data_IF_272626555793
#
_entry.id   IF_272626555793
#
_cell.length_a   1.000
_cell.length_b   1.000
_cell.length_c   1.000
_cell.angle_alpha   90.00
_cell.angle_beta   90.00
_cell.angle_gamma   90.00
#
_symmetry.space_group_name_H-M   'P 1'
#
loop_
_entity.id
_entity.type
_entity.pdbx_description
1 polymer ?
#
# COMPACT_ATOMS: atom_id res chain seq x y z
N UNK A 1 -14.39 -8.31 18.10
CA UNK A 1 -14.34 -7.21 17.55
C UNK A 1 -12.30 -6.36 16.98
N UNK A 2 -12.07 -6.71 18.18
CA UNK A 2 -10.31 -6.73 18.33
C UNK A 2 -9.84 -7.99 17.02
N UNK A 3 -9.91 -8.92 17.50
CA UNK A 3 -9.77 -10.36 16.26
C UNK A 3 -10.19 -10.12 15.37
N UNK A 4 -11.03 -9.22 14.78
CA UNK A 4 -11.88 -9.47 13.26
C UNK A 4 -10.54 -8.35 12.91
N UNK A 5 -10.48 -6.72 13.34
CA UNK A 5 -9.97 -5.91 12.99
C UNK A 5 -8.22 -6.40 12.81
N UNK A 6 -7.90 -6.95 13.92
CA UNK A 6 -6.56 -7.53 13.50
C UNK A 6 -6.45 -8.57 12.46
N UNK A 7 -7.32 -9.21 12.21
CA UNK A 7 -7.19 -10.43 11.58
C UNK A 7 -7.34 -9.66 10.01
N UNK A 8 -8.05 -9.26 9.64
CA UNK A 8 -8.79 -8.43 8.64
C UNK A 8 -6.58 -7.48 8.14
N UNK A 9 -6.11 -6.95 9.54
CA UNK A 9 -4.97 -6.21 9.17
C UNK A 9 -4.10 -7.02 8.71
N UNK A 10 -3.99 -8.47 9.09
CA UNK A 10 -3.11 -9.37 8.93
C UNK A 10 -3.13 -9.82 7.88
N UNK A 11 -4.63 -10.34 6.76
CA UNK A 11 -5.10 -10.71 5.81
C UNK A 11 -4.44 -9.41 4.52
N UNK A 12 -4.73 -8.53 4.75
CA UNK A 12 -4.32 -7.11 3.71
C UNK A 12 -3.06 -7.14 3.31
N UNK A 13 -2.37 -6.97 4.35
CA UNK A 13 -0.76 -6.71 3.73
C UNK A 13 0.15 -7.09 4.77
N UNK A 14 1.27 -7.83 4.51
CA UNK A 14 2.35 -8.40 4.94
C UNK A 14 2.75 -7.74 6.22
N UNK A 15 2.98 -6.27 6.52
CA UNK A 15 3.32 -5.28 7.73
C UNK A 15 1.39 -5.24 8.80
N UNK A 16 0.57 -5.82 8.43
CA UNK A 16 -0.35 -5.94 9.14
C UNK A 16 -0.16 -7.32 9.99
N UNK A 17 0.49 -8.21 10.15
CA UNK A 17 1.33 -8.77 10.57
C UNK A 17 1.38 -8.70 12.52
N UNK A 18 2.57 -7.32 11.52
CA UNK A 18 2.67 -6.84 13.16
C UNK A 18 1.85 -6.04 13.77
N UNK A 19 0.85 -5.15 13.00
CA UNK A 19 -0.06 -4.67 13.30
C UNK A 19 -1.20 -5.59 14.48
N UNK A 20 -1.08 -6.94 13.98
CA UNK A 20 -2.11 -8.31 14.37
C UNK A 20 -1.38 -8.54 15.92
N UNK A 21 -0.04 -8.62 16.09
CA UNK A 21 0.53 -9.06 16.95
C UNK A 21 0.86 -8.14 17.82
N UNK A 22 0.96 -6.71 17.74
CA UNK A 22 0.87 -5.59 18.60
C UNK A 22 -0.50 -5.37 19.21
N UNK A 23 -1.54 -5.85 18.81
CA UNK A 23 -2.82 -6.13 19.78
C UNK A 23 -3.14 -7.29 20.11
N UNK A 24 -2.85 -8.61 19.46
CA UNK A 24 -3.23 -9.72 20.15
C UNK A 24 -2.37 -10.01 21.14
N UNK A 25 -0.55 -9.88 21.26
CA UNK A 25 -0.02 -10.13 22.21
C UNK A 25 -0.16 -9.62 23.49
N UNK A 26 -0.09 -8.41 23.97
CA UNK A 26 -0.96 -7.45 24.90
C UNK A 26 -2.00 -7.98 25.71
N UNK A 27 -3.46 -8.20 24.09
CA UNK A 27 -4.76 -8.42 25.22
C UNK A 27 -4.25 -9.50 26.13
N UNK A 28 -3.74 -10.63 25.30
CA UNK A 28 -3.87 -12.15 25.46
C UNK A 28 -2.38 -11.91 26.93
N UNK A 29 -1.61 -11.08 27.37
CA UNK A 29 -0.98 -10.94 28.15
C UNK A 29 -1.75 -10.35 29.43
N UNK A 30 -2.74 -9.36 29.29
CA UNK A 30 -3.48 -8.82 29.66
C UNK A 30 -4.44 -10.42 30.63
N UNK A 31 -5.07 -10.94 29.65
CA UNK A 31 -5.93 -11.95 30.14
C UNK A 31 -5.17 -12.96 30.86
N UNK A 32 -3.96 -13.24 30.57
CA UNK A 32 -3.61 -14.18 31.04
C UNK A 32 -2.41 -13.96 32.99
N UNK A 33 -2.42 -11.88 32.27
CA UNK A 33 -2.07 -11.45 34.04
C UNK A 33 -3.50 -11.52 35.05
N UNK A 34 -4.88 -11.37 34.05
CA UNK A 34 -6.27 -11.21 35.03
C UNK A 34 -6.16 -12.24 35.81
N UNK A 35 -6.56 -13.75 35.07
CA UNK A 35 -6.15 -15.07 35.64
C UNK A 35 -5.34 -15.45 36.68
N UNK A 36 -3.89 -14.80 36.68
CA UNK A 36 -3.06 -15.09 37.67
C UNK A 36 -3.65 -14.35 38.71
N UNK A 37 -3.42 -13.33 38.76
CA UNK A 37 -4.50 -12.02 39.89
C UNK A 37 -5.60 -12.50 40.36
N UNK A 38 -6.51 -12.89 39.85
CA UNK A 38 -7.53 -13.78 40.40
C UNK A 38 -8.79 -12.97 40.45
N UNK A 39 -8.40 -12.41 39.04
CA UNK A 39 -9.78 -11.59 38.89
C UNK A 39 -10.26 -11.90 37.66
N UNK A 40 -10.22 -12.83 37.03
CA UNK A 40 -11.11 -13.34 35.60
C UNK A 40 -10.91 -14.94 35.95
N UNK A 41 -11.87 -15.49 35.93
CA UNK A 41 -11.50 -17.33 36.15
C UNK A 41 -11.12 -17.72 34.74
N UNK A 42 -10.65 -18.42 34.63
CA UNK A 42 -10.04 -19.61 33.45
C UNK A 42 -10.54 -19.73 32.94
N UNK A 43 -12.02 -20.65 32.66
CA UNK A 43 -12.92 -20.39 31.66
C UNK A 43 -13.01 -19.16 30.80
N UNK A 44 -13.07 -18.00 31.20
CA UNK A 44 -13.59 -17.04 30.67
C UNK A 44 -12.45 -16.28 29.92
N UNK A 45 -11.35 -16.58 30.35
CA UNK A 45 -9.95 -16.18 29.88
C UNK A 45 -9.54 -16.72 28.39
N UNK A 46 -10.15 -18.28 28.59
CA UNK A 46 -9.81 -19.47 27.44
C UNK A 46 -10.64 -18.99 26.59
N UNK A 47 -12.22 -18.83 26.58
CA UNK A 47 -13.06 -18.66 26.08
C UNK A 47 -13.19 -17.01 25.14
N UNK A 48 -12.46 -15.91 25.74
CA UNK A 48 -11.47 -14.56 25.20
C UNK A 48 -10.62 -14.61 24.39
N UNK A 49 -9.43 -15.74 24.67
CA UNK A 49 -8.79 -15.80 23.85
C UNK A 49 -8.98 -16.76 22.89
N UNK A 50 -9.66 -17.54 22.68
CA UNK A 50 -10.26 -18.57 21.50
C UNK A 50 -10.37 -18.00 20.68
N UNK A 51 -11.46 -16.58 21.30
CA UNK A 51 -12.50 -15.60 20.37
C UNK A 51 -11.97 -15.05 19.35
N UNK A 52 -10.72 -14.39 20.43
CA UNK A 52 -9.97 -13.50 19.51
C UNK A 52 -8.92 -13.89 18.57
N UNK A 53 -8.21 -15.30 18.81
CA UNK A 53 -7.06 -15.82 17.90
C UNK A 53 -8.12 -16.99 16.80
N UNK A 54 -9.09 -16.95 16.70
CA UNK A 54 -9.81 -17.47 16.48
C UNK A 54 -10.82 -16.88 15.07
N UNK A 55 -11.34 -15.44 15.50
CA UNK A 55 -11.25 -14.29 14.78
C UNK A 55 -10.24 -13.55 13.27
N UNK A 56 -8.97 -13.77 14.75
CA UNK A 56 -7.97 -13.62 13.52
C UNK A 56 -7.49 -14.52 12.30
N UNK A 57 -7.46 -16.02 12.47
CA UNK A 57 -7.25 -16.69 11.93
C UNK A 57 -8.50 -17.17 11.03
N UNK A 58 -9.75 -16.86 10.81
CA UNK A 58 -10.87 -16.97 9.86
C UNK A 58 -10.87 -15.48 9.43
N UNK A 59 -10.53 -14.68 9.84
CA UNK A 59 -10.72 -12.89 8.92
C UNK A 59 -8.94 -13.07 7.98
N UNK A 60 -7.95 -13.71 8.19
CA UNK A 60 -6.81 -13.31 7.55
C UNK A 60 -6.40 -14.19 7.47
N UNK A 61 -6.29 -15.65 8.02
CA UNK A 61 -5.50 -16.92 8.08
C UNK A 61 -6.00 -17.27 6.43
N UNK A 62 -6.88 -17.22 6.03
CA UNK A 62 -7.40 -17.07 4.65
C UNK A 62 -6.15 -17.21 3.23
N UNK A 63 -5.56 -15.81 3.54
CA UNK A 63 -4.32 -15.82 2.33
C UNK A 63 -3.32 -16.75 2.38
N UNK A 64 -3.03 -16.51 4.35
CA UNK A 64 -1.67 -17.44 4.14
C UNK A 64 -2.10 -19.18 3.78
N UNK A 65 -3.22 -19.89 3.86
CA UNK A 65 -3.67 -20.80 3.99
C UNK A 65 -3.55 -21.17 2.14
N UNK A 66 -4.52 -19.70 1.38
CA UNK A 66 -4.38 -20.32 -0.10
C UNK A 66 -2.69 -20.21 -0.74
N UNK A 67 -2.20 -18.93 -0.06
CA UNK A 67 -0.31 -19.42 -0.43
C UNK A 67 0.11 -20.55 -0.44
N UNK A 68 0.08 -20.95 1.16
CA UNK A 68 0.17 -22.49 1.14
C UNK A 68 -0.23 -23.78 0.30
N UNK A 69 -1.30 -23.73 -0.19
CA UNK A 69 -2.31 -24.45 -0.97
C UNK A 69 -1.31 -24.31 -2.36
N UNK A 70 -1.48 -23.29 -3.00
CA UNK A 70 -1.00 -23.01 -4.56
C UNK A 70 -0.01 -22.85 -4.72
N UNK A 71 1.17 -22.48 -3.84
CA UNK A 71 3.14 -22.35 -4.00
C UNK A 71 3.59 -22.75 -2.96
N UNK A 72 2.97 -23.64 -1.88
CA UNK A 72 3.95 -24.51 -1.38
C UNK A 72 4.19 -23.80 -0.24
N UNK A 73 4.61 -22.28 0.24
CA UNK A 73 4.95 -21.06 1.00
C UNK A 73 3.54 -20.58 1.50
N UNK A 74 3.72 -20.29 2.98
CA UNK A 74 2.38 -19.45 3.19
C UNK A 74 2.46 -18.07 3.40
N UNK A 75 3.63 -17.65 3.41
CA UNK A 75 4.27 -16.14 3.10
C UNK A 75 4.60 -15.55 2.07
N UNK A 76 4.07 -16.49 0.99
CA UNK A 76 4.44 -16.08 -0.72
C UNK A 76 4.68 -14.52 -0.60
N UNK A 77 5.24 -13.65 -0.98
CA UNK A 77 6.26 -14.44 -1.82
C UNK A 77 7.77 -14.50 -1.04
N UNK A 78 7.74 -14.23 0.21
CA UNK A 78 9.03 -14.19 1.29
C UNK A 78 8.99 -15.78 1.32
N UNK A 79 10.66 -15.82 1.49
CA UNK A 79 11.81 -16.84 1.76
C UNK A 79 11.46 -16.64 3.39
N UNK A 80 11.24 -17.82 3.75
CA UNK A 80 11.45 -18.35 5.60
C UNK A 80 12.46 -19.04 6.00
N UNK A 81 13.72 -18.58 7.04
CA UNK A 81 14.63 -19.68 7.36
C UNK A 81 14.16 -19.04 8.63
N UNK A 82 14.71 -20.32 9.62
CA UNK A 82 14.72 -20.72 10.78
C UNK A 82 16.38 -21.26 11.36
N UNK A 83 16.78 -20.77 12.21
CA UNK A 83 18.10 -21.23 12.09
C UNK A 83 19.11 -21.78 11.01
N UNK A 84 19.16 -20.73 9.96
CA UNK A 84 19.60 -21.13 8.86
C UNK A 84 19.21 -22.13 7.75
N UNK A 85 17.96 -22.66 8.33
CA UNK A 85 17.54 -23.74 7.70
C UNK A 85 16.05 -22.85 6.80
N UNK A 86 16.23 -23.23 5.59
CA UNK A 86 15.38 -22.61 4.37
C UNK A 86 13.94 -23.74 5.16
N UNK A 87 13.03 -23.17 5.43
CA UNK A 87 11.45 -23.77 6.08
C UNK A 87 10.71 -23.89 4.35
N UNK A 88 10.43 -22.45 3.66
CA UNK A 88 9.82 -21.85 3.06
C UNK A 88 10.58 -21.09 1.40
N UNK A 89 10.43 -21.60 0.58
CA UNK A 89 11.19 -21.18 -0.53
C UNK A 89 10.16 -19.54 -1.05
N UNK A 90 11.27 -18.57 -1.65
CA UNK A 90 10.71 -17.42 -1.94
C UNK A 90 11.01 -16.58 -2.70
N UNK A 91 10.82 -15.83 -3.38
CA UNK A 91 11.56 -14.76 -4.22
C UNK A 91 12.23 -13.69 -3.39
N UNK A 92 11.82 -13.15 -2.31
CA UNK A 92 12.51 -12.05 -1.90
C UNK A 92 12.74 -12.61 -0.37
N UNK A 93 13.97 -11.99 0.31
CA UNK A 93 14.01 -12.00 1.72
C UNK A 93 13.06 -10.80 2.96
N UNK A 94 12.30 -11.04 3.68
CA UNK A 94 11.66 -10.39 4.65
C UNK A 94 12.62 -9.50 4.76
N UNK A 95 14.43 -9.53 4.61
CA UNK A 95 14.98 -7.81 5.47
C UNK A 95 14.67 -7.08 4.04
N UNK A 96 14.72 -7.48 2.20
CA UNK A 96 14.87 -6.85 1.52
C UNK A 96 13.77 -5.36 1.62
N UNK A 97 12.43 -6.45 1.71
CA UNK A 97 11.51 -5.62 1.83
C UNK A 97 10.91 -5.10 2.99
N UNK A 98 11.62 -4.93 3.98
CA UNK A 98 11.49 -4.52 5.11
C UNK A 98 12.58 -3.18 5.90
N UNK A 99 13.76 -3.85 5.54
CA UNK A 99 14.83 -2.63 5.63
C UNK A 99 15.26 -1.83 5.00
N UNK A 100 15.27 -2.00 3.63
CA UNK A 100 15.47 -1.17 2.70
C UNK A 100 14.75 -0.17 2.48
N UNK A 101 15.09 1.36 2.22
CA UNK A 101 14.21 2.28 2.02
C UNK A 101 14.47 2.60 0.67
N UNK A 102 12.83 2.74 -0.03
CA UNK A 102 13.02 3.23 -1.32
C UNK A 102 14.10 4.76 -1.47
N UNK A 103 15.19 4.58 -2.39
CA UNK A 103 16.04 5.29 -2.05
C UNK A 103 17.65 5.43 -1.22
N UNK A 104 17.36 4.45 -0.42
CA UNK A 104 18.69 3.69 0.17
C UNK A 104 18.88 3.80 1.67
N UNK A 105 19.55 3.43 2.54
CA UNK A 105 19.87 3.77 4.42
C UNK A 105 19.67 4.92 4.25
N UNK A 106 18.44 5.03 5.29
CA UNK A 106 18.20 6.43 5.86
C UNK A 106 18.19 6.27 7.34
N UNK A 107 18.57 7.05 8.13
CA UNK A 107 18.28 7.59 9.58
C UNK A 107 16.72 7.61 9.82
N UNK A 108 16.00 6.24 10.32
CA UNK A 108 14.63 6.39 11.05
C UNK A 108 14.01 7.33 11.39
N UNK A 109 14.69 8.10 12.63
CA UNK A 109 14.21 9.02 13.30
C UNK A 109 14.06 10.47 12.31
N UNK A 110 15.08 10.54 11.45
CA UNK A 110 14.78 11.76 10.57
C UNK A 110 13.90 12.14 9.42
N UNK A 111 13.64 10.56 9.54
CA UNK A 111 12.55 10.06 8.21
C UNK A 111 11.17 10.37 9.15
N UNK A 112 11.11 10.42 10.15
CA UNK A 112 9.76 10.81 11.13
C UNK A 112 9.52 12.02 11.04
N UNK A 113 10.81 12.56 11.32
CA UNK A 113 10.76 13.99 11.62
C UNK A 113 10.42 15.09 10.43
N UNK A 114 11.06 14.73 9.43
CA UNK A 114 10.88 15.49 7.99
C UNK A 114 9.65 15.05 7.14
N UNK A 115 8.84 13.97 7.52
CA UNK A 115 7.35 13.31 6.98
C UNK A 115 6.76 14.27 8.14
N UNK A 116 6.74 14.03 9.38
CA UNK A 116 5.98 14.82 9.98
C UNK A 116 5.94 16.60 10.03
N UNK A 117 7.08 17.44 9.77
CA UNK A 117 7.26 18.52 9.37
C UNK A 117 6.40 19.35 8.03
N UNK A 118 6.67 17.93 7.06
CA UNK A 118 5.77 18.02 5.89
C UNK A 118 4.71 17.55 5.85
N UNK A 119 3.69 17.18 6.66
CA UNK A 119 2.56 17.52 7.49
C UNK A 119 2.07 18.94 7.55
N UNK A 120 3.22 19.62 8.29
CA UNK A 120 2.57 21.06 8.99
C UNK A 120 3.14 22.08 8.39
N UNK A 121 3.67 21.58 7.31
CA UNK A 121 4.25 22.73 6.20
C UNK A 121 3.14 22.61 5.01
N UNK A 122 2.09 21.74 5.59
CA UNK A 122 1.32 21.42 4.06
C UNK A 122 1.25 22.08 3.33
N UNK A 123 0.78 23.68 3.44
CA UNK A 123 0.19 24.89 2.57
C UNK A 123 1.39 25.56 1.46
N UNK A 124 2.55 25.37 2.40
CA UNK A 124 3.97 25.57 1.64
C UNK A 124 3.85 24.56 0.34
N UNK A 125 3.52 23.14 0.20
CA UNK A 125 3.22 21.88 -0.90
C UNK A 125 2.31 22.39 -2.09
N UNK A 126 3.03 22.12 -3.11
CA UNK A 126 2.39 22.63 -4.88
C UNK A 126 2.05 20.89 -5.17
N UNK A 127 1.94 20.27 -4.51
CA UNK A 127 1.92 18.52 -5.02
C UNK A 127 1.70 17.54 -3.43
N UNK A 128 0.24 17.13 -4.07
CA UNK A 128 0.16 15.60 -2.79
C UNK A 128 0.01 14.36 -4.11
N UNK A 129 0.96 13.51 -3.79
CA UNK A 129 0.94 12.33 -4.65
C UNK A 129 0.45 11.41 -4.13
N UNK A 130 -0.26 10.49 -4.37
CA UNK A 130 -0.59 9.15 -3.79
C UNK A 130 -0.23 8.49 -3.49
N UNK A 131 1.41 8.60 -3.92
CA UNK A 131 2.67 7.57 -3.50
C UNK A 131 3.41 8.54 -2.12
N UNK A 132 2.78 9.55 -1.64
CA UNK A 132 3.57 10.56 -0.96
C UNK A 132 4.17 10.12 0.28
N UNK A 133 5.54 9.64 0.14
CA UNK A 133 6.35 8.99 1.13
C UNK A 133 6.71 10.19 2.17
N UNK A 134 6.43 11.34 2.14
CA UNK A 134 6.96 12.44 2.82
C UNK A 134 5.80 13.07 3.87
N UNK A 135 4.93 12.80 4.78
CA UNK A 135 3.69 13.38 5.05
C UNK A 135 2.91 12.22 4.62
N UNK A 136 1.74 12.82 4.78
CA UNK A 136 0.43 12.30 3.55
C UNK A 136 -0.67 11.85 5.03
N UNK A 137 -0.73 12.44 6.25
CA UNK A 137 -1.47 12.21 7.18
C UNK A 137 -2.94 13.62 7.58
N UNK A 138 -1.91 14.89 6.80
CA UNK A 138 -3.35 15.52 6.09
C UNK A 138 -3.31 16.63 7.08
N UNK A 139 -4.07 17.84 7.25
CA UNK A 139 -3.54 18.97 7.82
C UNK A 139 -4.32 18.89 9.70
N UNK A 140 -5.48 17.86 9.70
CA UNK A 140 -5.83 17.63 10.83
C UNK A 140 -5.18 16.88 11.90
N UNK A 141 -4.67 15.81 11.47
CA UNK A 141 -3.50 15.12 12.07
C UNK A 141 -2.32 16.44 12.39
N UNK A 142 -1.83 17.13 11.82
CA UNK A 142 -0.31 17.90 11.96
C UNK A 142 -1.06 19.00 12.98
N UNK A 143 -2.15 19.62 12.97
CA UNK A 143 -2.68 21.12 13.84
C UNK A 143 -3.38 20.37 14.99
N UNK A 144 -4.24 19.47 15.00
CA UNK A 144 -5.20 19.46 16.35
C UNK A 144 -5.06 17.36 16.42
N UNK A 145 -4.14 16.72 15.57
CA UNK A 145 -4.53 15.06 16.50
C UNK A 145 -3.30 15.07 16.99
N UNK A 146 -2.08 15.25 16.43
CA UNK A 146 -0.98 14.65 17.72
C UNK A 146 -0.66 15.56 18.75
N UNK A 147 -0.94 16.80 18.69
CA UNK A 147 -0.97 17.46 19.98
C UNK A 147 -1.93 16.86 21.31
N UNK A 148 -3.39 16.73 20.21
CA UNK A 148 -4.32 16.14 21.09
C UNK A 148 -3.71 14.26 21.45
N UNK A 149 -3.16 13.58 20.55
CA UNK A 149 -2.99 12.60 21.38
C UNK A 149 -1.88 12.75 22.06
N UNK A 150 -0.81 13.34 22.55
CA UNK A 150 0.05 13.87 23.12
C UNK A 150 -0.49 14.00 24.55
N UNK A 151 -1.73 15.35 24.42
CA UNK A 151 -2.45 15.13 25.81
C UNK A 151 -3.11 14.47 26.15
N UNK A 152 -3.67 13.57 25.74
CA UNK A 152 -5.00 12.43 26.01
C UNK A 152 -3.98 11.20 26.39
N UNK A 153 -2.37 11.25 25.96
CA UNK A 153 -1.34 9.89 25.69
C UNK A 153 -0.89 10.67 27.67
N UNK A 154 -0.32 12.11 27.86
CA UNK A 154 -0.47 12.19 28.87
C UNK A 154 -1.52 12.42 30.11
N UNK A 155 -2.46 12.34 30.32
CA UNK A 155 -3.67 11.86 31.02
C UNK A 155 -3.37 10.49 31.02
N UNK A 156 -3.74 10.04 30.01
CA UNK A 156 -3.78 8.43 30.23
C UNK A 156 -2.61 8.06 31.42
N UNK A 157 -1.83 8.11 30.69
CA UNK A 157 -0.38 7.76 31.64
C UNK A 157 -0.35 8.34 32.98
N UNK A 158 -1.04 9.64 33.63
CA UNK A 158 -1.44 9.73 34.73
C UNK A 158 -2.45 9.51 35.72
N UNK A 159 -3.85 9.19 34.77
CA UNK A 159 -5.44 8.55 34.98
C UNK A 159 -5.54 7.02 34.77
N UNK A 160 -5.47 7.01 34.02
CA UNK A 160 -6.05 5.69 33.12
C UNK A 160 -4.84 4.62 32.58
N UNK A 161 -4.11 3.85 33.57
CA UNK A 161 -3.47 2.85 32.90
C UNK A 161 -3.81 1.78 32.30
N UNK A 162 -5.41 1.47 32.31
CA UNK A 162 -5.61 0.79 31.37
C UNK A 162 -5.48 1.29 29.94
N UNK A 163 -5.62 2.23 29.67
CA UNK A 163 -6.06 3.08 28.50
C UNK A 163 -4.40 2.93 27.67
N UNK A 164 -3.52 3.18 28.71
CA UNK A 164 -1.82 2.49 28.52
C UNK A 164 -1.64 1.58 27.97
N UNK A 165 -1.64 0.65 29.00
CA UNK A 165 -1.53 -0.92 28.35
C UNK A 165 -2.38 -1.19 27.42
N UNK A 166 -3.78 -0.99 27.00
CA UNK A 166 -4.71 -1.28 26.34
C UNK A 166 -4.55 -0.87 24.63
N UNK A 167 -4.11 0.67 24.95
CA UNK A 167 -4.36 1.76 23.62
C UNK A 167 -2.41 1.93 23.43
N UNK A 168 -2.49 2.28 24.39
CA UNK A 168 -1.03 3.22 23.75
C UNK A 168 0.68 2.45 23.64
N UNK A 169 0.67 1.54 24.12
CA UNK A 169 1.79 0.51 24.31
C UNK A 169 1.42 -0.50 23.15
N UNK A 170 0.28 -1.00 22.75
CA UNK A 170 0.09 -1.69 21.23
C UNK A 170 0.80 -0.79 20.32
N UNK A 171 -0.01 0.56 20.17
CA UNK A 171 0.32 1.51 19.21
C UNK A 171 1.74 1.56 19.24
N UNK A 172 2.28 2.14 20.46
CA UNK A 172 3.70 2.71 20.30
C UNK A 172 4.69 1.30 20.02
N UNK A 173 4.07 -0.02 20.05
CA UNK A 173 5.49 -1.40 19.91
C UNK A 173 5.29 -1.51 18.58
N UNK A 174 3.83 -1.26 18.00
CA UNK A 174 3.23 -1.31 16.40
C UNK A 174 4.35 -0.30 15.48
N UNK A 175 4.44 0.76 16.30
CA UNK A 175 4.85 1.79 15.46
C UNK A 175 6.47 1.89 15.41
N UNK A 176 6.96 1.34 16.81
CA UNK A 176 8.42 1.07 17.00
C UNK A 176 8.85 -0.26 15.57
N UNK A 177 8.19 -1.20 15.75
CA UNK A 177 8.74 -2.40 14.75
C UNK A 177 8.05 -2.13 13.69
N UNK A 178 7.27 -1.68 12.83
CA UNK A 178 6.35 -1.07 11.93
C UNK A 178 7.92 -0.55 10.74
N UNK A 179 8.22 -0.99 9.49
CA UNK A 179 8.76 -0.76 9.01
C UNK A 179 8.26 0.43 8.15
N UNK A 180 8.91 1.51 7.46
CA UNK A 180 8.65 3.00 7.10
C UNK A 180 7.87 3.49 7.98
N UNK A 181 8.01 3.65 9.04
CA UNK A 181 7.53 4.36 10.36
C UNK A 181 7.31 5.47 10.01
N UNK A 182 7.82 6.20 9.10
CA UNK A 182 7.75 7.94 8.06
C UNK A 182 7.07 7.69 7.56
N UNK A 183 6.47 6.78 6.39
CA UNK A 183 5.44 6.79 6.15
C UNK A 183 4.02 6.43 6.37
N UNK A 184 2.94 7.88 6.22
CA UNK A 184 1.97 8.02 6.32
C UNK A 184 0.95 7.10 6.22
N UNK A 185 1.39 6.02 4.78
CA UNK A 185 0.52 4.86 4.34
C UNK A 185 0.38 3.55 5.71
N UNK A 186 2.04 3.43 6.66
CA UNK A 186 1.64 2.90 7.48
C UNK A 186 1.44 3.17 9.06
N UNK A 187 1.32 4.73 9.31
CA UNK A 187 1.43 5.26 10.01
C UNK A 187 -0.31 5.58 10.53
N UNK A 188 -0.89 5.48 9.83
CA UNK A 188 -2.62 6.29 9.26
C UNK A 188 -3.42 5.62 10.43
N UNK A 189 -3.10 4.84 11.19
CA UNK A 189 -3.44 4.08 12.70
C UNK A 189 -3.29 5.28 13.83
N UNK A 190 -1.74 5.78 13.86
CA UNK A 190 -2.00 7.20 14.60
C UNK A 190 -2.37 8.09 14.71
N UNK A 191 -3.38 8.38 13.27
CA UNK A 191 -4.05 9.38 12.78
C UNK A 191 -5.70 9.03 13.08
N UNK A 192 -6.16 7.83 13.21
CA UNK A 192 -6.84 7.15 13.92
C UNK A 192 -7.56 7.47 15.50
N UNK A 193 -6.06 7.44 16.37
CA UNK A 193 -5.77 7.67 17.68
C UNK A 193 -5.74 9.43 17.71
N UNK A 194 -5.21 9.66 17.22
CA UNK A 194 -5.06 11.74 16.82
C UNK A 194 -6.81 12.40 16.93
N UNK A 195 -7.74 11.33 15.62
CA UNK A 195 -9.13 11.56 15.63
C UNK A 195 -10.03 11.25 16.99
N UNK A 196 -9.71 10.24 17.30
CA UNK A 196 -10.62 10.06 18.97
C UNK A 196 -10.04 10.75 20.04
N UNK A 197 -8.58 11.05 20.15
CA UNK A 197 -7.95 12.08 21.06
C UNK A 197 -8.79 13.39 21.01
N UNK A 198 -8.83 13.94 19.52
CA UNK A 198 -9.74 15.25 19.22
C UNK A 198 -10.51 15.42 19.77
N UNK A 199 -11.57 14.47 19.70
CA UNK A 199 -13.05 13.91 20.01
C UNK A 199 -13.26 14.17 21.60
N UNK A 200 -12.33 13.53 21.99
CA UNK A 200 -12.50 12.96 23.68
C UNK A 200 -11.81 14.72 24.17
N UNK A 201 -11.04 15.60 23.51
CA UNK A 201 -10.88 16.70 23.81
C UNK A 201 -12.01 17.69 23.89
N UNK A 202 -12.80 17.75 22.24
CA UNK A 202 -13.76 18.73 22.29
C UNK A 202 -14.94 18.34 23.55
N UNK A 203 -15.36 16.81 23.81
CA UNK A 203 -15.71 16.92 24.46
C UNK A 203 -15.67 17.25 25.89
N UNK A 204 -14.47 17.82 26.39
CA UNK A 204 -14.04 17.99 27.62
C UNK A 204 -13.65 19.68 27.87
N UNK A 205 -14.41 20.25 26.61
CA UNK A 205 -14.29 21.66 26.48
C UNK A 205 -15.66 22.16 26.80
N UNK A 206 -15.80 23.37 27.84
CA UNK A 206 -17.08 23.70 28.12
C UNK A 206 -18.05 24.62 27.00
N UNK A 207 -19.58 23.82 26.90
CA UNK A 207 -20.13 24.62 26.24
C UNK A 207 -20.06 26.24 25.69
N UNK A 208 -18.81 26.41 25.11
CA UNK A 208 -18.65 28.06 24.99
C UNK A 208 -17.73 28.34 23.57
N UNK A 209 -17.65 29.74 23.67
CA UNK A 209 -16.90 30.18 22.47
C UNK A 209 -15.75 29.49 21.86
N UNK A 210 -14.80 28.95 23.00
CA UNK A 210 -13.71 27.57 22.89
C UNK A 210 -14.33 26.57 22.36
N UNK A 211 -15.39 25.96 22.53
CA UNK A 211 -15.74 24.49 21.61
C UNK A 211 -15.97 24.74 20.54
N UNK A 212 -17.19 25.88 20.32
CA UNK A 212 -17.49 25.67 18.70
C UNK A 212 -16.05 26.08 17.85
N UNK A 213 -15.12 27.39 18.40
CA UNK A 213 -13.75 27.14 17.41
C UNK A 213 -13.04 26.48 17.36
N UNK A 214 -13.06 24.97 18.53
CA UNK A 214 -12.15 23.90 18.33
C UNK A 214 -13.03 23.29 17.17
N UNK A 215 -14.79 23.19 17.47
CA UNK A 215 -15.47 22.32 16.41
C UNK A 215 -15.30 22.73 14.94
N UNK A 216 -15.16 23.93 14.74
CA UNK A 216 -14.91 25.16 13.48
C UNK A 216 -13.56 24.53 13.22
N UNK A 217 -12.80 24.97 13.70
CA UNK A 217 -10.86 24.42 13.30
C UNK A 217 -11.46 22.62 12.59
N UNK A 218 -11.95 21.66 13.81
CA UNK A 218 -11.94 20.27 12.92
C UNK A 218 -12.55 20.18 11.33
N UNK A 219 -13.75 21.12 11.21
CA UNK A 219 -13.97 20.97 9.99
C UNK A 219 -13.26 21.57 9.19
N UNK A 220 -13.09 22.80 9.37
CA UNK A 220 -11.97 23.35 8.25
C UNK A 220 -10.88 22.53 7.82
N UNK A 221 -10.07 22.43 8.66
CA UNK A 221 -9.12 21.54 8.84
C UNK A 221 -9.36 20.16 7.94
N UNK A 222 -9.99 19.49 8.33
CA UNK A 222 -11.07 18.04 7.83
C UNK A 222 -12.01 18.97 6.22
N UNK A 223 -12.17 19.43 5.94
CA UNK A 223 -12.62 19.99 4.35
C UNK A 223 -11.29 20.78 3.69
N UNK A 224 -10.19 21.36 4.29
CA UNK A 224 -8.96 21.40 3.69
C UNK A 224 -8.05 20.48 3.61
N UNK A 225 -8.08 19.81 4.02
CA UNK A 225 -7.75 18.30 4.08
C UNK A 225 -8.08 17.06 2.63
N UNK A 226 -9.39 17.24 2.81
CA UNK A 226 -10.33 16.63 1.50
C UNK A 226 -10.38 17.11 0.34
N UNK A 227 -10.04 18.74 0.12
CA UNK A 227 -10.06 19.58 -0.66
C UNK A 227 -8.54 19.13 -1.59
N UNK A 228 -7.64 19.59 -0.62
CA UNK A 228 -6.47 19.30 -1.32
C UNK A 228 -5.97 17.96 -1.50
N UNK A 229 -6.42 17.07 -0.94
CA UNK A 229 -6.09 15.78 -1.92
C UNK A 229 -6.59 15.41 -3.23
N UNK A 230 -8.32 16.21 -3.09
CA UNK A 230 -8.98 16.12 -4.40
C UNK A 230 -8.89 17.15 -5.53
N UNK A 231 -7.77 18.10 -5.48
CA UNK A 231 -7.50 19.08 -6.07
C UNK A 231 -6.96 18.79 -7.21
N UNK A 232 -5.52 17.51 -6.96
CA UNK A 232 -4.85 16.97 -8.32
C UNK A 232 -4.92 15.68 -8.08
N UNK A 233 -5.25 14.67 -8.94
CA UNK A 233 -5.31 13.18 -8.90
C UNK A 233 -4.22 12.85 -9.38
N UNK A 234 -3.08 12.28 -9.07
CA UNK A 234 -1.87 11.43 -9.74
C UNK A 234 -2.50 10.25 -9.26
N UNK A 235 -2.47 9.16 -10.17
CA UNK A 235 -2.59 7.60 -9.82
C UNK A 235 -1.50 6.86 -9.48
N UNK A 236 -0.65 7.54 -9.62
CA UNK A 236 0.69 6.88 -9.47
C UNK A 236 2.09 7.39 -9.29
N UNK A 237 2.32 8.71 -8.97
CA UNK A 237 3.58 10.23 -9.03
C UNK A 237 4.29 10.15 -10.37
N UNK A 238 4.00 9.40 -11.18
CA UNK A 238 4.38 9.74 -12.56
C UNK A 238 3.69 9.93 -13.92
N UNK A 239 2.34 9.79 -13.72
CA UNK A 239 1.37 9.82 -15.01
C UNK A 239 1.24 11.76 -15.40
N UNK A 240 0.28 12.06 -16.30
CA UNK A 240 0.10 12.78 -16.45
C UNK A 240 -1.44 13.41 -14.92
N UNK A 241 -1.19 14.26 -14.43
CA UNK A 241 -1.94 14.78 -13.17
C UNK A 241 -3.08 15.55 -14.11
N UNK A 242 -4.57 15.12 -12.98
CA UNK A 242 -5.48 15.64 -13.43
C UNK A 242 -6.02 16.29 -12.91
N UNK A 243 -6.67 17.96 -12.95
CA UNK A 243 -7.03 18.61 -12.27
C UNK A 243 -8.38 17.99 -11.76
N UNK A 244 -9.35 19.13 -10.90
CA UNK A 244 -10.83 18.89 -11.05
C UNK A 244 -11.08 19.05 -12.01
N UNK A 245 -11.32 20.35 -12.91
CA UNK A 245 -11.62 20.48 -13.90
C UNK A 245 -11.45 19.93 -15.53
N UNK A 246 -10.08 18.86 -15.06
CA UNK A 246 -10.09 17.71 -16.09
C UNK A 246 -10.90 16.61 -15.48
N UNK A 247 -11.37 16.34 -14.36
CA UNK A 247 -12.10 15.04 -13.66
C UNK A 247 -13.22 15.53 -14.38
N UNK A 248 -13.76 16.32 -13.91
CA UNK A 248 -15.37 16.98 -14.34
C UNK A 248 -15.75 16.80 -15.71
N UNK A 249 -14.68 17.36 -16.52
CA UNK A 249 -15.14 17.03 -18.38
C UNK A 249 -14.76 15.50 -18.89
N UNK A 250 -13.75 14.81 -18.11
CA UNK A 250 -13.55 13.58 -18.12
C UNK A 250 -15.39 13.17 -17.84
N UNK A 251 -15.81 13.25 -16.93
CA UNK A 251 -17.46 12.82 -16.70
C UNK A 251 -18.62 12.85 -17.92
N UNK A 252 -17.67 14.08 -18.79
CA UNK A 252 -18.65 14.26 -20.04
C UNK A 252 -18.26 13.19 -21.14
N UNK A 253 -17.10 13.01 -21.00
CA UNK A 253 -16.44 12.31 -21.90
C UNK A 253 -16.45 10.30 -22.10
N UNK A 254 -17.31 9.88 -23.49
CA UNK A 254 -17.17 8.73 -23.41
C UNK A 254 -16.58 7.65 -22.73
N UNK A 255 -16.84 6.57 -22.08
CA UNK A 255 -15.81 5.92 -21.51
C UNK A 255 -15.10 5.19 -22.63
N UNK A 256 -14.76 5.00 -23.79
CA UNK A 256 -13.88 4.64 -24.86
C UNK A 256 -12.85 5.59 -24.66
N UNK A 257 -12.59 6.78 -24.11
CA UNK A 257 -11.21 7.89 -23.73
C UNK A 257 -10.52 7.65 -22.81
N UNK A 258 -11.66 7.76 -21.83
CA UNK A 258 -11.36 7.12 -20.36
C UNK A 258 -10.29 6.34 -19.74
N UNK A 259 -9.10 6.03 -20.70
CA UNK A 259 -8.15 4.66 -20.82
C UNK A 259 -7.05 5.38 -20.10
N UNK A 260 -6.25 4.02 -19.12
CA UNK A 260 -5.48 4.86 -18.72
C UNK A 260 -4.10 4.92 -19.78
N UNK A 261 -3.87 4.60 -20.72
CA UNK A 261 -2.97 4.90 -21.63
C UNK A 261 -3.36 6.70 -22.08
N UNK A 262 -4.48 6.81 -22.49
CA UNK A 262 -5.27 8.55 -23.00
C UNK A 262 -5.06 9.12 -21.39
N UNK A 263 -5.13 8.61 -20.40
CA UNK A 263 -5.28 9.88 -18.68
C UNK A 263 -4.42 9.98 -18.35
N UNK A 264 -3.57 8.70 -18.14
CA UNK A 264 -2.33 8.84 -17.49
C UNK A 264 -0.97 8.41 -17.50
N UNK A 265 -0.68 7.41 -18.38
CA UNK A 265 0.16 7.12 -19.12
C UNK A 265 0.28 6.28 -20.66
N UNK A 266 0.89 7.46 -21.30
CA UNK A 266 0.78 7.40 -22.56
C UNK A 266 1.31 6.70 -23.63
N UNK A 267 2.44 5.81 -22.71
CA UNK A 267 3.08 4.70 -22.85
C UNK A 267 2.43 3.21 -23.75
N UNK A 268 0.80 3.37 -22.64
CA UNK A 268 -0.32 2.42 -22.71
C UNK A 268 -1.47 2.85 -23.81
N UNK A 269 -1.26 4.10 -24.15
CA UNK A 269 -2.21 4.12 -25.60
C UNK A 269 -2.38 3.27 -26.53
N UNK A 270 -1.42 2.72 -26.93
CA UNK A 270 -1.64 2.15 -28.03
C UNK A 270 -2.49 0.34 -27.08
N UNK A 271 -2.66 0.13 -26.08
CA UNK A 271 -3.29 -0.98 -26.00
C UNK A 271 -4.84 -0.43 -26.08
N UNK A 272 -5.47 0.11 -26.43
CA UNK A 272 -6.88 0.93 -26.65
C UNK A 272 -7.28 0.35 -27.69
N UNK A 273 -6.07 -0.21 -28.92
CA UNK A 273 -6.36 -0.43 -30.33
C UNK A 273 -6.31 -2.03 -29.96
N UNK A 274 -5.40 -2.31 -29.16
CA UNK A 274 -4.79 -4.05 -28.99
C UNK A 274 -6.62 -4.92 -28.79
N UNK A 275 -6.66 -5.62 -29.67
CA UNK A 275 -7.69 -7.19 -29.81
C UNK A 275 -8.08 -7.88 -27.96
N UNK A 276 -9.25 -7.82 -27.65
CA UNK A 276 -9.35 -8.21 -26.36
C UNK A 276 -8.69 -10.01 -26.19
N UNK A 277 -8.36 -10.85 -27.41
CA UNK A 277 -7.83 -11.88 -27.23
C UNK A 277 -6.35 -11.76 -27.89
N UNK A 278 -5.65 -10.75 -28.20
CA UNK A 278 -4.28 -10.72 -28.11
C UNK A 278 -3.54 -11.18 -26.94
N UNK A 279 -2.60 -11.85 -27.36
CA UNK A 279 -1.32 -12.13 -26.27
C UNK A 279 0.28 -11.04 -26.52
N UNK A 280 0.24 -10.88 -25.38
CA UNK A 280 1.53 -9.44 -24.79
C UNK A 280 2.15 -10.25 -24.47
N UNK A 281 3.55 -10.41 -24.74
CA UNK A 281 4.88 -10.02 -24.26
C UNK A 281 5.31 -8.93 -23.31
N UNK A 282 5.42 -9.01 -22.21
CA UNK A 282 6.07 -7.71 -21.49
C UNK A 282 7.11 -8.38 -20.81
N UNK A 283 8.61 -7.07 -21.40
CA UNK A 283 10.09 -7.40 -20.13
C UNK A 283 9.72 -7.31 -18.88
N UNK A 284 9.53 -8.69 -18.07
CA UNK A 284 9.35 -8.28 -16.98
C UNK A 284 10.81 -7.57 -16.32
N UNK A 285 10.35 -6.94 -14.98
CA UNK A 285 11.85 -5.79 -14.37
C UNK A 285 12.38 -4.55 -15.49
N UNK A 286 11.57 -4.31 -16.40
CA UNK A 286 11.27 -2.88 -17.19
C UNK A 286 11.33 -1.96 -16.72
N UNK A 287 12.50 -1.23 -16.17
CA UNK A 287 11.98 0.03 -15.31
C UNK A 287 11.61 1.26 -15.38
N UNK A 288 11.23 0.73 -17.40
CA UNK A 288 10.16 2.05 -17.69
C UNK A 288 8.83 1.53 -17.59
N UNK A 289 8.80 0.08 -18.24
CA UNK A 289 7.23 -0.34 -17.66
C UNK A 289 6.62 -0.93 -16.26
N UNK A 290 5.75 0.40 -16.08
CA UNK A 290 5.34 0.32 -14.30
C UNK A 290 4.52 -0.39 -13.47
N UNK A 291 3.47 -0.83 -15.08
CA UNK A 291 2.13 -1.34 -14.78
C UNK A 291 1.69 -2.62 -15.46
N UNK A 292 1.44 -3.63 -15.55
CA UNK A 292 1.38 -4.56 -16.08
C UNK A 292 -0.36 -4.80 -15.96
N UNK A 293 -1.05 -3.73 -15.38
CA UNK A 293 -2.53 -3.87 -15.53
C UNK A 293 -2.93 -3.78 -16.35
N UNK A 294 -3.04 -2.30 -17.31
CA UNK A 294 -3.20 -2.21 -18.13
C UNK A 294 -3.41 -3.05 -19.49
N UNK A 295 -2.27 -4.00 -19.64
CA UNK A 295 -2.03 -4.98 -20.06
C UNK A 295 -2.98 -6.52 -20.60
N UNK A 296 -3.54 -5.98 -19.45
CA UNK A 296 -4.76 -7.58 -19.27
C UNK A 296 -6.48 -7.19 -19.95
N UNK A 297 -6.72 -5.48 -20.64
CA UNK A 297 -7.43 -5.67 -21.05
C UNK A 297 -8.65 -5.20 -19.40
N UNK A 298 -9.97 -4.62 -19.64
CA UNK A 298 -11.14 -3.86 -18.61
C UNK A 298 -11.54 -5.21 -18.61
N UNK A 299 -11.18 -6.32 -18.54
CA UNK A 299 -12.45 -7.13 -17.98
C UNK A 299 -11.20 -8.72 -18.32
N UNK A 300 -9.42 -8.22 -17.64
CA UNK A 300 -8.54 -9.26 -18.26
C UNK A 300 -8.73 -10.41 -19.03
N UNK A 301 -9.34 -10.29 -20.11
CA UNK A 301 -8.95 -11.22 -21.26
C UNK A 301 -7.86 -11.54 -22.07
N UNK A 302 -7.01 -10.45 -22.00
CA UNK A 302 -5.89 -10.20 -22.49
C UNK A 302 -4.89 -11.12 -22.40
N UNK A 303 -3.80 -11.92 -22.75
CA UNK A 303 -2.99 -12.92 -21.92
C UNK A 303 -1.82 -12.50 -21.80
N UNK A 304 -1.43 -11.71 -21.13
CA UNK A 304 0.32 -11.59 -20.74
C UNK A 304 1.25 -12.35 -20.39
N UNK A 305 1.90 -12.45 -21.15
CA UNK A 305 3.24 -13.28 -21.28
C UNK A 305 5.04 -12.41 -20.43
N UNK A 306 4.99 -12.81 -19.57
CA UNK A 306 6.52 -12.30 -18.77
C UNK A 306 7.55 -13.02 -19.60
N UNK A 307 8.82 -12.07 -20.20
CA UNK A 307 9.42 -12.12 -20.49
C UNK A 307 10.84 -11.48 -19.72
N UNK A 308 11.33 -12.83 -18.90
CA UNK A 308 12.28 -12.37 -17.78
C UNK A 308 13.76 -12.20 -18.69
N UNK A 309 14.97 -11.25 -17.70
CA UNK A 309 16.15 -11.33 -18.52
C UNK A 309 16.82 -12.49 -18.67
N UNK A 310 17.62 -12.98 -19.38
CA UNK A 310 18.22 -14.13 -19.68
C UNK A 310 17.89 -15.17 -20.58
N UNK A 311 16.36 -14.81 -20.92
CA UNK A 311 15.78 -15.33 -22.08
C UNK A 311 15.89 -15.54 -23.44
N UNK A 312 16.75 -14.71 -23.52
CA UNK A 312 17.24 -14.06 -24.98
C UNK A 312 16.72 -14.91 -26.27
N UNK A 313 17.67 -16.16 -26.13
CA UNK A 313 17.58 -16.96 -27.10
C UNK A 313 16.28 -18.25 -26.65
N UNK A 314 15.95 -18.08 -25.42
CA UNK A 314 14.72 -18.90 -25.42
C UNK A 314 13.42 -18.25 -25.59
N UNK A 315 13.45 -17.11 -26.16
CA UNK A 315 12.39 -16.60 -27.00
C UNK A 315 11.59 -17.16 -27.91
N UNK A 316 12.31 -17.38 -28.72
CA UNK A 316 11.81 -18.38 -29.73
C UNK A 316 10.85 -20.17 -29.65
N UNK A 317 11.77 -19.95 -28.68
CA UNK A 317 10.89 -21.22 -27.83
C UNK A 317 9.71 -21.22 -26.61
N UNK A 318 9.90 -19.79 -25.83
CA UNK A 318 8.81 -19.59 -25.36
C UNK A 318 7.75 -19.18 -25.77
N UNK A 319 7.51 -18.35 -27.14
CA UNK A 319 6.94 -17.24 -27.97
C UNK A 319 6.26 -18.65 -29.20
N UNK A 320 7.42 -19.87 -29.10
CA UNK A 320 6.50 -21.09 -30.01
C UNK A 320 4.94 -21.44 -30.12
N UNK A 321 4.45 -21.64 -28.71
CA UNK A 321 3.49 -22.08 -27.62
C UNK A 321 2.53 -21.52 -27.83
N UNK A 322 2.88 -19.71 -27.97
CA UNK A 322 1.41 -18.43 -27.79
C UNK A 322 2.47 -17.59 -28.64
N UNK A 323 2.69 -17.35 -29.91
CA UNK A 323 3.85 -16.49 -29.86
C UNK A 323 2.71 -14.92 -29.99
N UNK A 324 3.60 -13.75 -29.27
CA UNK A 324 2.60 -12.59 -28.89
C UNK A 324 2.56 -12.11 -29.81
N UNK A 325 0.91 -11.56 -30.19
CA UNK A 325 1.05 -10.31 -31.30
C UNK A 325 1.76 -9.21 -31.01
N UNK A 326 2.07 -9.06 -29.72
CA UNK A 326 2.66 -7.64 -29.17
C UNK A 326 4.01 -7.83 -28.34
N UNK A 327 4.97 -6.77 -28.32
CA UNK A 327 5.68 -7.13 -27.64
C UNK A 327 6.19 -5.65 -27.20
N UNK A 328 6.08 -5.64 -25.52
CA UNK A 328 6.01 -4.24 -24.57
C UNK A 328 7.10 -4.14 -24.12
N UNK A 329 8.63 -3.62 -24.22
CA UNK A 329 9.66 -4.05 -24.17
C UNK A 329 10.44 -2.38 -23.45
N UNK A 330 11.86 -2.10 -22.63
CA UNK A 330 12.48 -1.34 -22.51
C UNK A 330 12.99 -0.95 -24.13
N UNK A 331 13.23 0.31 -24.37
CA UNK A 331 13.96 0.81 -24.95
C UNK A 331 15.64 0.35 -25.18
N UNK A 332 16.84 -0.49 -25.69
CA UNK A 332 17.71 -0.56 -25.68
C UNK A 332 17.82 -1.70 -24.82
N UNK A 333 16.85 -2.58 -24.68
CA UNK A 333 17.04 -3.60 -23.66
C UNK A 333 17.20 -5.09 -24.29
N UNK A 334 17.63 -5.84 -24.18
CA UNK A 334 17.78 -7.53 -24.74
C UNK A 334 16.71 -7.69 -25.66
N UNK A 335 15.24 -7.62 -25.50
CA UNK A 335 14.30 -8.00 -26.30
C UNK A 335 13.87 -6.82 -27.40
N UNK A 336 14.36 -5.63 -27.09
CA UNK A 336 14.09 -4.78 -27.90
C UNK A 336 14.94 -4.62 -29.36
N UNK A 337 16.29 -5.13 -28.53
CA UNK A 337 17.66 -5.42 -29.69
C UNK A 337 17.23 -6.68 -30.64
N UNK A 338 16.39 -7.76 -29.73
CA UNK A 338 16.04 -8.69 -30.53
C UNK A 338 14.97 -8.88 -31.71
N UNK A 339 13.86 -7.62 -31.06
CA UNK A 339 12.69 -7.36 -32.04
C UNK A 339 13.32 -6.55 -33.14
N UNK A 340 13.95 -5.75 -32.98
CA UNK A 340 14.82 -4.92 -34.05
C UNK A 340 15.47 -6.30 -35.45
N UNK A 341 16.05 -6.63 -34.97
CA UNK A 341 16.96 -7.53 -35.58
C UNK A 341 15.99 -8.59 -36.54
N UNK A 342 14.77 -8.76 -36.23
CA UNK A 342 13.41 -9.41 -36.81
C UNK A 342 12.44 -8.36 -37.42
N UNK A 343 12.97 -7.36 -38.12
CA UNK A 343 11.81 -6.33 -39.33
C UNK A 343 11.26 -7.49 -40.05
N UNK A 344 11.17 -8.86 -40.69
CA UNK A 344 10.38 -9.64 -41.15
C UNK A 344 9.25 -10.04 -40.31
N UNK A 345 9.28 -10.11 -38.82
CA UNK A 345 8.74 -10.93 -37.75
C UNK A 345 8.06 -9.73 -37.22
N UNK A 346 8.66 -8.81 -36.87
CA UNK A 346 8.38 -7.61 -35.91
C UNK A 346 8.17 -6.17 -36.63
N UNK A 347 7.20 -4.70 -36.41
CA UNK A 347 7.18 -4.20 -36.74
C UNK A 347 7.08 -3.02 -35.72
N UNK A 348 7.89 -1.79 -35.71
CA UNK A 348 7.56 -1.15 -33.85
C UNK A 348 6.58 -0.34 -34.68
N UNK A 349 5.37 -0.46 -33.63
CA UNK A 349 4.27 0.12 -33.54
C UNK A 349 4.40 1.13 -32.98
N UNK A 350 5.16 1.67 -31.98
CA UNK A 350 5.64 3.37 -31.26
C UNK A 350 6.56 3.32 -30.19
N UNK A 351 7.01 4.19 -30.05
CA UNK A 351 7.86 4.72 -28.83
C UNK A 351 7.46 5.74 -28.02
N UNK A 352 7.78 5.23 -26.71
CA UNK A 352 7.11 6.17 -25.75
C UNK A 352 8.27 6.01 -24.40
N UNK A 353 8.75 7.65 -23.85
CA UNK A 353 9.25 7.57 -22.26
C UNK A 353 10.16 6.36 -22.20
N UNK A 354 11.07 5.70 -23.39
CA UNK A 354 12.28 4.87 -22.83
C UNK A 354 11.17 3.62 -22.67
N UNK A 355 10.37 3.08 -23.26
CA UNK A 355 9.31 2.04 -23.93
C UNK A 355 9.55 1.91 -25.23
N UNK A 356 9.35 0.36 -25.83
CA UNK A 356 8.68 -0.01 -27.21
C UNK A 356 7.68 -0.60 -27.39
N UNK A 357 6.82 -0.69 -28.34
CA UNK A 357 6.12 -1.65 -28.65
C UNK A 357 6.08 -2.22 -29.90
N UNK A 358 6.17 -3.52 -30.07
CA UNK A 358 6.12 -4.42 -31.11
C UNK A 358 5.39 -4.90 -31.74
N UNK A 359 4.60 -4.66 -33.00
CA UNK A 359 3.38 -5.95 -33.67
C UNK A 359 3.89 -6.88 -34.31
N UNK A 360 3.79 -7.86 -34.24
CA UNK A 360 3.75 -9.28 -35.10
C UNK A 360 3.59 -9.00 -36.13
N UNK A 361 3.77 -9.07 -37.40
CA UNK A 361 3.52 -9.52 -38.66
C UNK A 361 3.17 -11.05 -39.13
N UNK A 362 2.28 -10.85 -39.34
CA UNK A 362 1.51 -12.13 -39.74
C UNK A 362 2.09 -13.01 -40.97
N UNK A 363 2.71 -13.56 -41.46
CA UNK A 363 3.20 -14.22 -42.57
C UNK A 363 2.25 -14.89 -43.49
#
# INVERSE_FOLDING_TARGET
LAGIAAGLALGMKTNGSVLAAAVAVPVLAQLALSVRRGRLPKRFAGAASGALLGAILVTGGWWYARNWIQVGNPVAPFEVRALGVELFKGQASLHDYLTVSPGGPRNPVSEVLRSWWSDVTFWARSDLSYEERSGGLGPLWSWLGWPSLGLASLFALRRRPDLVVSVLLPAAAAFAVLPYRWWSRFTMYLAGLGVIAVVAMLERVPDDWRRRTFATAIVVLSLAGAALATRRVDPAGYGRRLGTGDLISLAAHPGRQRTVGNLFFHEFAWVDDVSPRATIGVEFQAPQIRFLYPLFGARLERHVVLLNPGDETSVDKRLSGREPAYLFVGSGSAFDRWARARPRRYRLLGQDRGTRVFRRIAR
#
